data_IF_969497444909
#
_entry.id   IF_969497444909
#
_cell.length_a   1.000
_cell.length_b   1.000
_cell.length_c   1.000
_cell.angle_alpha   90.00
_cell.angle_beta   90.00
_cell.angle_gamma   90.00
#
_symmetry.space_group_name_H-M   'P 1'
#
loop_
_entity.id
_entity.type
_entity.pdbx_description
1 polymer ?
#
# COMPACT_ATOMS: atom_id res chain seq x y z
N UNK A 1 -0.37 60.03 -87.98
CA UNK A 1 -0.70 60.43 -86.38
C UNK A 1 -1.21 59.49 -85.54
N UNK A 2 -0.93 58.54 -84.76
CA UNK A 2 -1.34 57.34 -84.40
C UNK A 2 -0.09 56.55 -82.82
N UNK A 3 1.16 57.29 -82.94
CA UNK A 3 2.15 57.14 -81.96
C UNK A 3 1.86 57.51 -80.44
N UNK A 4 1.35 58.70 -79.78
CA UNK A 4 1.47 59.38 -79.01
C UNK A 4 0.05 59.16 -78.50
N UNK A 5 -0.57 58.12 -78.52
CA UNK A 5 -1.50 57.75 -77.53
C UNK A 5 -1.11 56.72 -76.45
N UNK A 6 -0.54 56.00 -76.82
CA UNK A 6 -0.10 54.23 -76.32
C UNK A 6 1.23 55.01 -75.11
N UNK A 7 1.73 55.75 -75.56
CA UNK A 7 2.87 55.87 -74.50
C UNK A 7 2.31 56.16 -73.15
N UNK A 8 1.01 57.38 -73.00
CA UNK A 8 0.87 57.83 -72.29
C UNK A 8 -0.22 57.33 -71.33
N UNK A 9 -1.26 56.00 -72.06
CA UNK A 9 -1.99 55.11 -70.99
C UNK A 9 -1.07 54.18 -70.47
N UNK A 10 0.23 53.86 -70.68
CA UNK A 10 1.28 52.55 -70.14
C UNK A 10 2.15 53.12 -69.12
N UNK A 11 2.09 54.22 -68.84
CA UNK A 11 2.61 54.86 -68.02
C UNK A 11 1.43 55.53 -66.65
N UNK A 12 0.38 55.15 -66.93
CA UNK A 12 -0.68 55.44 -66.11
C UNK A 12 -1.00 54.23 -65.70
N UNK A 13 -1.12 53.18 -66.15
CA UNK A 13 -1.32 51.96 -65.43
C UNK A 13 -0.22 51.47 -64.50
N UNK A 14 1.13 51.72 -65.09
CA UNK A 14 2.35 50.90 -64.32
C UNK A 14 2.31 51.54 -62.95
N UNK A 15 1.67 53.17 -62.74
CA UNK A 15 1.86 53.75 -61.08
C UNK A 15 0.61 53.12 -60.71
N UNK A 16 -0.01 53.28 -61.22
CA UNK A 16 -1.40 52.13 -60.05
C UNK A 16 -1.04 50.84 -59.98
N UNK A 17 -0.55 49.96 -60.72
CA UNK A 17 -0.01 49.04 -60.30
C UNK A 17 1.07 49.07 -59.34
N UNK A 18 1.72 49.71 -59.24
CA UNK A 18 2.79 50.03 -58.01
C UNK A 18 2.56 50.33 -56.65
N UNK A 19 1.13 51.66 -57.13
CA UNK A 19 0.37 52.13 -56.01
C UNK A 19 -0.07 50.82 -55.44
N UNK A 20 -0.87 49.45 -55.86
CA UNK A 20 -1.74 48.76 -55.36
C UNK A 20 -0.80 47.18 -54.76
N UNK A 21 0.59 47.45 -55.44
CA UNK A 21 1.71 46.29 -54.91
C UNK A 21 2.37 46.99 -53.56
N UNK A 22 2.10 48.23 -54.12
CA UNK A 22 2.60 48.95 -52.29
C UNK A 22 1.72 49.07 -51.35
N UNK A 23 0.26 49.02 -51.63
CA UNK A 23 -0.97 49.03 -50.76
C UNK A 23 -0.91 47.70 -50.18
N UNK A 24 -0.90 46.53 -51.12
CA UNK A 24 -0.66 45.49 -50.94
C UNK A 24 0.21 44.49 -49.91
N UNK A 25 1.28 45.30 -50.30
CA UNK A 25 2.29 44.68 -49.33
C UNK A 25 2.45 45.34 -47.97
N UNK A 26 2.02 46.42 -48.02
CA UNK A 26 1.71 47.21 -46.78
C UNK A 26 0.40 46.63 -45.92
N UNK A 27 -0.83 46.01 -46.54
CA UNK A 27 -1.82 45.46 -45.66
C UNK A 27 -0.94 44.00 -45.31
N UNK A 28 -0.09 43.38 -45.99
CA UNK A 28 0.48 42.42 -45.59
C UNK A 28 0.98 42.42 -44.48
N UNK A 29 2.26 43.19 -44.45
CA UNK A 29 2.72 43.24 -43.49
C UNK A 29 2.41 44.20 -41.95
N UNK A 30 1.30 44.72 -42.22
CA UNK A 30 0.52 44.84 -41.00
C UNK A 30 -0.46 43.65 -40.77
N UNK A 31 -0.36 42.50 -40.96
CA UNK A 31 -0.80 41.44 -40.59
C UNK A 31 0.54 40.82 -39.98
N UNK A 32 1.44 41.79 -39.05
CA UNK A 32 1.72 41.48 -37.56
C UNK A 32 0.96 40.46 -37.21
N UNK A 33 1.35 39.15 -36.55
CA UNK A 33 0.29 38.16 -35.74
C UNK A 33 -0.15 38.68 -34.75
N UNK A 34 -1.16 39.99 -34.49
CA UNK A 34 -1.16 40.49 -33.10
C UNK A 34 -2.65 39.17 -32.90
N UNK A 35 -2.22 38.16 -32.21
CA UNK A 35 -3.19 37.37 -31.23
C UNK A 35 -4.42 38.88 -30.34
N UNK A 36 -5.44 38.43 -30.81
CA UNK A 36 -6.37 39.44 -30.06
C UNK A 36 -6.56 39.21 -28.74
N UNK A 37 -6.33 40.54 -27.48
CA UNK A 37 -6.03 40.44 -25.87
C UNK A 37 -7.11 39.50 -25.21
N UNK A 38 -8.35 38.91 -25.74
CA UNK A 38 -9.24 38.37 -25.87
C UNK A 38 -9.02 37.09 -25.73
N UNK A 39 -8.08 36.76 -26.49
CA UNK A 39 -7.42 35.07 -26.96
C UNK A 39 -5.99 35.15 -25.50
N UNK A 40 -5.39 36.14 -25.24
CA UNK A 40 -4.13 36.21 -24.23
C UNK A 40 -5.24 35.86 -22.98
N UNK A 41 -5.94 37.04 -22.89
CA UNK A 41 -6.41 36.80 -21.27
C UNK A 41 -7.75 35.25 -20.64
N UNK A 42 -8.26 34.87 -22.16
CA UNK A 42 -8.80 33.42 -22.00
C UNK A 42 -7.63 31.94 -22.16
N UNK A 43 -6.61 32.27 -22.31
CA UNK A 43 -5.31 31.54 -21.90
C UNK A 43 -4.86 31.77 -20.85
N UNK A 44 -4.99 32.88 -20.19
CA UNK A 44 -4.78 33.02 -18.92
C UNK A 44 -5.01 32.84 -17.64
N UNK A 45 -7.15 32.55 -18.47
CA UNK A 45 -7.60 32.47 -17.03
C UNK A 45 -7.75 30.56 -17.26
N UNK A 46 -7.59 30.04 -18.28
CA UNK A 46 -7.19 28.76 -18.25
C UNK A 46 -5.95 28.17 -17.86
N UNK A 47 -4.53 28.92 -17.91
CA UNK A 47 -3.43 28.54 -17.01
C UNK A 47 -3.68 28.86 -15.16
N UNK A 48 -4.65 29.88 -15.10
CA UNK A 48 -5.54 29.78 -13.33
C UNK A 48 -5.59 28.08 -13.16
N UNK A 49 -6.84 28.11 -13.82
CA UNK A 49 -7.98 26.90 -13.71
C UNK A 49 -6.82 25.88 -13.66
N UNK A 50 -6.15 25.64 -14.73
CA UNK A 50 -5.16 24.53 -14.25
C UNK A 50 -4.08 24.14 -13.29
N UNK A 51 -3.36 25.46 -12.69
CA UNK A 51 -2.33 25.79 -12.15
C UNK A 51 -3.52 25.41 -10.54
N UNK A 52 -5.05 25.84 -10.22
CA UNK A 52 -5.97 24.94 -9.01
C UNK A 52 -5.87 23.77 -9.22
N UNK A 53 -6.14 23.33 -10.13
CA UNK A 53 -6.54 21.65 -10.90
C UNK A 53 -4.82 20.84 -9.76
N UNK A 54 -4.03 21.37 -10.58
CA UNK A 54 -2.43 20.78 -10.29
C UNK A 54 -2.40 21.19 -8.54
N UNK A 55 -2.35 22.22 -8.22
CA UNK A 55 -2.56 22.65 -6.70
C UNK A 55 -3.26 21.46 -5.84
N UNK A 56 -4.69 21.26 -6.27
CA UNK A 56 -5.65 19.89 -5.49
C UNK A 56 -5.14 19.00 -5.66
N UNK A 57 -4.78 18.48 -7.06
CA UNK A 57 -4.34 17.18 -7.09
C UNK A 57 -2.48 17.11 -6.39
N UNK A 58 -1.71 17.84 -6.24
CA UNK A 58 -0.50 17.39 -5.57
C UNK A 58 -0.83 17.46 -3.97
N UNK A 59 -2.06 18.11 -3.40
CA UNK A 59 -2.33 18.15 -2.07
C UNK A 59 -3.13 16.95 -1.78
N UNK A 60 -4.00 16.02 -2.60
CA UNK A 60 -4.83 14.82 -2.74
C UNK A 60 -3.45 13.53 -2.67
N UNK A 61 -2.13 13.88 -3.83
CA UNK A 61 -1.41 12.95 -4.08
C UNK A 61 -0.76 13.17 -2.56
N UNK A 62 -0.10 13.99 -1.97
CA UNK A 62 0.09 14.53 -0.56
C UNK A 62 -0.38 13.26 0.41
N UNK A 63 -1.60 13.61 0.50
CA UNK A 63 -2.46 12.74 1.54
C UNK A 63 -1.71 11.00 1.20
N UNK A 64 -2.74 10.99 0.20
CA UNK A 64 -2.54 9.26 -0.58
C UNK A 64 -0.92 8.74 0.01
N UNK A 65 0.02 9.70 -0.58
CA UNK A 65 0.92 9.01 -0.26
C UNK A 65 1.51 8.86 1.76
N UNK A 66 0.97 9.86 2.27
CA UNK A 66 0.80 9.61 3.63
C UNK A 66 0.39 8.63 4.26
N UNK A 67 -1.05 7.90 3.39
CA UNK A 67 -2.10 6.57 3.83
C UNK A 67 -0.91 5.47 3.70
N UNK A 68 -0.55 5.90 2.27
CA UNK A 68 0.76 4.55 1.39
C UNK A 68 1.58 3.91 3.30
N UNK A 69 2.39 5.30 3.49
CA UNK A 69 3.71 5.19 4.65
C UNK A 69 3.08 4.61 5.67
N UNK A 70 2.03 4.77 6.53
CA UNK A 70 1.15 4.40 7.49
C UNK A 70 0.39 2.88 6.76
N UNK A 71 0.02 2.40 5.89
CA UNK A 71 -0.39 0.91 5.27
C UNK A 71 1.10 0.36 5.41
N UNK A 72 2.19 0.72 4.66
CA UNK A 72 3.68 -0.59 4.48
C UNK A 72 3.81 -0.69 6.00
N UNK A 73 3.75 0.61 6.56
CA UNK A 73 4.27 0.63 8.56
C UNK A 73 3.64 -0.66 9.11
N UNK A 74 1.96 -0.63 9.30
CA UNK A 74 1.25 -1.51 9.54
C UNK A 74 1.77 -2.98 8.54
N UNK A 75 1.79 -3.17 7.70
CA UNK A 75 2.19 -4.27 7.09
C UNK A 75 3.20 -5.22 7.90
N UNK A 76 4.56 -3.96 7.82
CA UNK A 76 5.77 -4.52 8.38
C UNK A 76 5.60 -4.78 9.81
N UNK A 77 5.04 -4.10 10.05
CA UNK A 77 4.68 -4.72 12.12
C UNK A 77 3.80 -6.28 11.98
N UNK A 78 2.34 -6.55 11.18
CA UNK A 78 1.95 -7.46 10.80
C UNK A 78 2.98 -8.89 10.28
N UNK A 79 4.17 -8.50 9.31
CA UNK A 79 5.31 -9.60 8.46
C UNK A 79 5.82 -9.51 10.15
N UNK A 80 5.74 -9.11 10.81
CA UNK A 80 7.08 -9.05 12.23
C UNK A 80 6.41 -10.42 12.85
N UNK A 81 5.09 -9.98 13.60
CA UNK A 81 3.90 -10.64 14.63
C UNK A 81 3.84 -12.01 13.46
N UNK A 82 3.23 -12.38 12.21
CA UNK A 82 3.78 -13.82 11.82
C UNK A 82 4.49 -14.30 12.12
N UNK A 83 5.80 -13.64 11.78
CA UNK A 83 7.03 -14.50 12.05
C UNK A 83 7.16 -14.86 13.51
N UNK A 84 7.06 -14.20 14.35
CA UNK A 84 7.12 -14.42 15.72
C UNK A 84 6.10 -15.27 16.08
N UNK A 85 4.86 -15.49 15.57
CA UNK A 85 3.74 -16.57 15.89
C UNK A 85 4.33 -17.70 15.38
N UNK A 86 4.80 -18.21 14.37
CA UNK A 86 5.62 -19.05 13.36
C UNK A 86 6.60 -19.78 14.24
N UNK A 87 7.30 -18.58 14.74
CA UNK A 87 8.69 -18.87 15.42
C UNK A 87 7.75 -19.83 17.16
N UNK A 88 7.43 -19.03 17.57
CA UNK A 88 6.95 -20.09 18.82
C UNK A 88 5.55 -20.92 18.73
N UNK A 89 5.46 -21.15 16.99
CA UNK A 89 4.74 -22.59 17.08
C UNK A 89 5.48 -23.65 16.94
N UNK A 90 6.26 -23.18 16.21
CA UNK A 90 7.73 -24.53 15.95
C UNK A 90 8.44 -24.99 16.53
N UNK A 91 8.45 -23.80 18.23
CA UNK A 91 9.56 -23.86 18.80
C UNK A 91 8.42 -25.11 19.93
N UNK A 92 7.31 -25.03 19.99
CA UNK A 92 5.92 -25.79 20.83
C UNK A 92 6.23 -27.20 20.18
N UNK A 93 5.73 -27.24 18.50
CA UNK A 93 5.93 -28.52 18.26
C UNK A 93 7.47 -29.41 18.55
N UNK A 94 8.37 -28.50 18.75
CA UNK A 94 9.66 -29.55 19.35
C UNK A 94 9.44 -29.82 20.92
N UNK A 95 8.25 -29.44 21.61
CA UNK A 95 8.23 -30.36 22.85
C UNK A 95 7.29 -31.10 23.06
N UNK A 96 6.95 -31.86 22.50
CA UNK A 96 5.48 -32.59 22.83
C UNK A 96 5.44 -33.20 24.26
N UNK A 97 6.43 -33.39 25.19
CA UNK A 97 6.70 -33.47 26.44
C UNK A 97 5.57 -32.89 27.43
N UNK A 98 5.41 -31.67 26.91
CA UNK A 98 4.73 -30.47 27.22
C UNK A 98 2.81 -31.20 27.96
N UNK A 99 3.11 -32.23 26.74
CA UNK A 99 1.20 -32.50 26.63
C UNK A 99 1.41 -33.05 27.91
N UNK A 100 -0.05 -32.69 29.06
CA UNK A 100 -0.14 -33.50 29.96
C UNK A 100 -0.55 -34.32 30.29
N UNK A 101 -0.66 -35.57 29.48
CA UNK A 101 -1.85 -36.83 29.50
C UNK A 101 -0.97 -37.41 28.79
N UNK A 102 -0.88 -39.28 28.66
CA UNK A 102 -0.24 -40.04 28.14
C UNK A 102 -1.20 -40.48 26.56
N UNK A 103 -0.63 -41.23 25.77
CA UNK A 103 -1.13 -41.46 24.53
C UNK A 103 -2.11 -42.66 25.27
N UNK A 104 -3.41 -43.15 24.55
CA UNK A 104 -4.31 -44.43 24.35
C UNK A 104 -4.16 -45.36 23.62
N UNK A 105 -4.02 -46.68 23.50
CA UNK A 105 -4.02 -47.72 22.74
C UNK A 105 -2.95 -48.04 21.96
N UNK A 106 -2.07 -47.83 22.91
CA UNK A 106 -0.34 -47.62 21.71
C UNK A 106 -0.15 -46.07 21.02
N UNK A 107 -0.95 -45.13 20.81
CA UNK A 107 -1.37 -44.16 20.05
C UNK A 107 0.23 -43.22 21.34
N UNK A 108 0.89 -42.17 20.49
CA UNK A 108 1.74 -41.30 21.01
C UNK A 108 1.25 -39.45 20.67
N UNK A 109 0.82 -38.88 21.83
CA UNK A 109 0.35 -37.72 21.98
C UNK A 109 1.63 -36.50 20.84
N UNK A 110 1.07 -36.38 20.03
CA UNK A 110 2.14 -34.86 19.49
C UNK A 110 0.88 -33.85 19.36
N UNK A 111 1.54 -32.87 18.85
CA UNK A 111 0.95 -31.51 18.37
C UNK A 111 0.74 -32.05 17.07
N UNK A 112 -0.88 -31.31 16.83
CA UNK A 112 -0.80 -31.25 15.41
C UNK A 112 -0.31 -30.19 14.25
N UNK A 113 0.15 -30.66 13.20
CA UNK A 113 1.01 -30.08 12.29
C UNK A 113 0.55 -29.26 11.27
N UNK A 114 -1.08 -28.84 11.82
CA UNK A 114 -1.76 -28.38 10.90
C UNK A 114 -1.88 -26.61 11.68
N UNK A 115 -1.42 -25.97 10.73
CA UNK A 115 -0.98 -24.16 10.99
C UNK A 115 -2.17 -23.69 12.08
N UNK A 116 -3.35 -24.29 11.51
CA UNK A 116 -4.78 -24.20 12.56
C UNK A 116 -4.70 -24.09 14.06
N UNK A 117 -3.36 -25.27 14.45
CA UNK A 117 -3.58 -25.93 15.96
C UNK A 117 -3.20 -24.98 16.75
N UNK A 118 -1.83 -24.42 16.80
CA UNK A 118 -1.16 -23.54 17.17
C UNK A 118 -1.74 -21.96 17.23
N UNK A 119 -2.27 -21.40 18.10
CA UNK A 119 -2.84 -19.85 18.10
C UNK A 119 -2.36 -18.92 19.09
N UNK A 120 -1.34 -17.99 18.65
CA UNK A 120 -1.26 -17.24 19.91
C UNK A 120 -2.12 -16.10 20.28
N UNK A 121 -2.53 -16.28 20.73
CA UNK A 121 -4.11 -15.47 21.95
C UNK A 121 -3.83 -14.36 22.19
N UNK A 122 -2.35 -13.91 22.72
CA UNK A 122 -1.86 -12.87 23.76
C UNK A 122 -0.04 -12.93 23.57
N UNK A 123 0.37 -11.87 23.42
CA UNK A 123 1.70 -11.51 23.49
C UNK A 123 2.41 -10.65 24.53
N UNK A 124 0.87 -9.96 25.23
CA UNK A 124 1.31 -9.24 26.25
C UNK A 124 1.83 -9.79 27.33
N UNK A 125 3.13 -8.87 28.12
CA UNK A 125 3.89 -9.78 29.02
C UNK A 125 3.03 -9.95 30.47
N UNK A 126 2.48 -9.10 30.59
CA UNK A 126 1.47 -9.92 31.53
C UNK A 126 0.94 -11.22 31.14
N UNK A 127 0.86 -11.27 30.27
CA UNK A 127 -0.42 -12.63 29.69
C UNK A 127 -0.30 -13.22 28.34
N UNK A 128 1.46 -13.59 28.28
CA UNK A 128 1.74 -14.59 26.54
C UNK A 128 0.68 -15.91 27.38
N UNK A 129 -0.62 -16.06 25.93
CA UNK A 129 -0.90 -16.94 25.75
C UNK A 129 -1.08 -17.54 24.33
N UNK A 130 -1.11 -18.91 24.65
CA UNK A 130 -0.92 -19.92 23.05
C UNK A 130 -1.69 -20.96 23.34
N UNK A 131 -3.00 -21.28 22.48
CA UNK A 131 -3.54 -22.33 22.74
C UNK A 131 -2.57 -23.51 21.54
N UNK A 132 -2.87 -24.61 21.99
CA UNK A 132 -2.59 -25.50 20.96
C UNK A 132 -3.73 -26.65 20.98
N UNK A 133 -3.46 -27.76 20.22
CA UNK A 133 -4.11 -28.81 19.56
C UNK A 133 -2.93 -30.03 19.67
N UNK A 134 -3.23 -30.93 20.31
CA UNK A 134 -2.87 -32.03 20.24
C UNK A 134 -3.56 -33.50 20.19
N UNK A 135 -3.45 -34.50 19.72
CA UNK A 135 -3.70 -35.84 19.67
C UNK A 135 -2.76 -36.79 19.28
N UNK A 136 -3.27 -38.14 19.63
CA UNK A 136 -2.55 -39.47 19.37
C UNK A 136 -3.06 -40.62 18.46
N UNK A 137 -4.59 -40.31 17.55
CA UNK A 137 -4.93 -40.44 17.09
C UNK A 137 -6.16 -41.41 17.70
N UNK A 138 -6.83 -41.35 18.51
CA UNK A 138 -7.70 -42.45 19.35
C UNK A 138 -8.44 -40.71 20.08
N UNK A 139 -7.55 -40.10 20.73
CA UNK A 139 -7.84 -39.11 21.77
C UNK A 139 -7.19 -37.69 21.04
N UNK A 140 -8.09 -36.55 21.41
CA UNK A 140 -7.49 -35.33 21.35
C UNK A 140 -7.48 -34.51 22.90
N UNK A 141 -6.64 -33.41 22.63
CA UNK A 141 -6.54 -32.67 23.68
C UNK A 141 -6.37 -30.81 23.53
N UNK A 142 -7.25 -29.92 23.53
CA UNK A 142 -6.33 -28.87 23.86
C UNK A 142 -6.09 -28.26 25.09
N UNK A 143 -4.99 -27.30 24.71
CA UNK A 143 -4.27 -26.88 25.22
C UNK A 143 -3.93 -25.23 25.89
N UNK A 144 -3.78 -24.43 26.91
CA UNK A 144 -3.19 -23.44 26.86
C UNK A 144 -2.40 -23.01 27.56
N UNK A 145 -1.19 -22.81 26.81
CA UNK A 145 0.16 -22.68 27.55
C UNK A 145 0.21 -20.68 28.12
N UNK A 146 1.59 -20.81 28.86
CA UNK A 146 2.00 -19.46 29.03
C UNK A 146 3.70 -19.68 28.49
N UNK A 147 4.09 -18.36 27.73
CA UNK A 147 5.53 -18.62 27.49
C UNK A 147 5.96 -17.36 27.75
N UNK A 148 7.30 -17.56 28.28
CA UNK A 148 8.27 -16.53 28.42
C UNK A 148 9.69 -16.84 27.78
N UNK A 149 10.31 -15.15 27.68
CA UNK A 149 11.34 -15.59 27.13
C UNK A 149 12.93 -15.29 27.67
N UNK A 150 13.59 -16.60 28.15
CA UNK A 150 14.49 -16.74 28.92
C UNK A 150 15.48 -15.81 28.26
N UNK A 151 16.58 -15.44 29.17
CA UNK A 151 17.53 -14.05 28.87
C UNK A 151 18.62 -14.84 27.78
N UNK A 152 18.74 -16.20 27.18
CA UNK A 152 19.61 -16.35 26.02
C UNK A 152 18.43 -16.69 24.71
N UNK A 153 17.17 -16.06 24.73
CA UNK A 153 16.31 -16.26 23.64
C UNK A 153 15.73 -17.57 23.77
N UNK A 154 16.13 -18.32 24.87
CA UNK A 154 15.09 -19.70 24.47
C UNK A 154 13.42 -19.66 25.33
N UNK A 155 12.29 -20.90 24.44
CA UNK A 155 11.14 -20.18 25.12
C UNK A 155 11.09 -20.90 26.69
N UNK A 156 10.65 -20.78 27.45
CA UNK A 156 9.87 -21.38 28.50
C UNK A 156 8.45 -21.40 29.05
N UNK A 157 8.00 -22.73 28.61
CA UNK A 157 6.64 -23.18 28.75
C UNK A 157 6.29 -23.48 29.69
N UNK A 158 4.85 -22.84 30.15
CA UNK A 158 3.95 -23.86 31.23
C UNK A 158 2.27 -24.05 30.27
N UNK A 159 2.53 -25.40 30.68
CA UNK A 159 1.08 -25.65 30.54
C UNK A 159 0.17 -24.97 31.59
N UNK A 160 -1.07 -24.19 31.46
CA UNK A 160 -1.78 -23.72 32.58
C UNK A 160 -3.33 -24.61 32.65
N UNK A 161 -3.74 -24.66 31.34
CA UNK A 161 -5.13 -25.64 31.78
C UNK A 161 -5.29 -26.61 30.19
N UNK A 162 -5.83 -27.76 30.33
CA UNK A 162 -6.32 -28.65 29.34
C UNK A 162 -7.86 -29.29 29.48
N UNK A 163 -8.10 -29.45 28.14
CA UNK A 163 -9.46 -30.12 27.83
C UNK A 163 -9.06 -31.40 26.90
N UNK A 164 -9.31 -32.61 27.91
CA UNK A 164 -9.38 -34.07 26.84
C UNK A 164 -10.53 -34.43 26.63
N UNK A 165 -11.90 -33.77 26.89
CA UNK A 165 -13.47 -34.19 26.61
C UNK A 165 -13.85 -34.27 27.80
N UNK A 166 -13.44 -34.00 29.10
CA UNK A 166 -14.17 -34.15 30.42
C UNK A 166 -13.80 -33.05 30.83
N UNK A 167 -13.68 -31.81 30.65
CA UNK A 167 -14.04 -30.35 30.92
C UNK A 167 -12.81 -29.72 30.85
N UNK A 168 -12.77 -28.82 31.32
CA UNK A 168 -11.61 -28.10 31.62
C UNK A 168 -10.75 -28.11 32.84
N UNK A 169 -8.97 -28.58 32.71
CA UNK A 169 -8.49 -29.07 33.93
C UNK A 169 -7.42 -27.61 33.75
N UNK A 170 -7.32 -27.25 35.23
CA UNK A 170 -6.49 -26.23 35.08
C UNK A 170 -5.56 -26.72 36.24
N UNK A 171 -4.30 -26.32 35.46
CA UNK A 171 -3.16 -26.51 36.35
C UNK A 171 -2.78 -25.30 37.45
N UNK A 172 -2.25 -25.94 38.58
CA UNK A 172 -1.88 -24.86 39.60
C UNK A 172 -0.59 -24.18 39.31
N UNK A 173 -0.25 -22.95 39.33
CA UNK A 173 1.08 -22.02 39.40
C UNK A 173 2.36 -23.36 40.30
N UNK A 174 2.70 -24.04 39.96
CA UNK A 174 3.88 -24.33 40.29
C UNK A 174 4.99 -23.52 41.12
N UNK A 175 4.83 -23.51 42.37
CA UNK A 175 5.66 -22.60 42.44
C UNK A 175 7.38 -22.55 42.69
N UNK A 176 7.74 -21.66 42.16
CA UNK A 176 9.60 -22.33 42.14
C UNK A 176 9.87 -21.57 43.38
#
# INVERSE_FOLDING_TARGET
MKKNLFRSRLFLCAAAAFCLCAALLCACSAQGNAVPASVHEQALAQLKAQDAELQALTEQVAELKAALADAQRAAALEDTRTEREKRLAADLYAHPELIPIEGTLGGTMRFSPDESAVRVLSTASYMPLVYAYAEDGHTAVNLLFRFENAADGALKWRCVAYDHGGGLTLLEPQAE
#
